data_IF_780446283931
#
_entry.id   IF_780446283931
#
_cell.length_a   1.000
_cell.length_b   1.000
_cell.length_c   1.000
_cell.angle_alpha   90.00
_cell.angle_beta   90.00
_cell.angle_gamma   90.00
#
_symmetry.space_group_name_H-M   'P 1'
#
loop_
_entity.id
_entity.type
_entity.pdbx_description
1 polymer ?
#
# COMPACT_ATOMS: atom_id res chain seq x y z
N UNK A 1 11.74 11.29 -11.96
CA UNK A 1 11.93 10.33 -10.84
C UNK A 1 11.13 9.60 -10.89
N UNK A 2 11.09 8.38 -11.53
CA UNK A 2 10.29 7.38 -11.37
C UNK A 2 9.39 7.43 -10.03
N UNK A 3 8.42 7.70 -10.22
CA UNK A 3 7.13 6.89 -8.60
C UNK A 3 7.62 5.58 -8.70
N UNK A 4 8.31 4.94 -7.56
CA UNK A 4 8.29 3.48 -7.08
C UNK A 4 6.77 3.39 -7.08
N UNK A 5 6.37 3.23 -7.66
CA UNK A 5 4.80 2.03 -7.19
C UNK A 5 5.11 1.46 -6.29
N UNK A 6 4.75 1.35 -4.94
CA UNK A 6 4.16 0.25 -4.18
C UNK A 6 4.07 -0.85 -4.38
N UNK A 7 4.60 -1.73 -3.48
CA UNK A 7 3.76 -3.04 -4.03
C UNK A 7 2.57 -3.79 -3.85
N UNK A 8 1.97 -2.33 -3.35
CA UNK A 8 0.29 -3.00 -3.13
C UNK A 8 -0.09 -2.08 -4.52
N UNK A 9 0.29 -1.35 -4.52
CA UNK A 9 -0.11 -0.35 -6.34
C UNK A 9 0.35 -1.86 -7.54
N UNK A 10 1.05 -2.38 -7.85
CA UNK A 10 1.42 -3.42 -8.53
C UNK A 10 0.67 -4.68 -8.60
N UNK A 11 0.22 -5.04 -7.10
CA UNK A 11 -0.94 -6.02 -6.99
C UNK A 11 -2.35 -5.60 -7.70
N UNK A 12 -2.43 -4.18 -6.97
CA UNK A 12 -3.88 -3.84 -7.86
C UNK A 12 -3.85 -3.85 -9.10
N UNK A 13 -2.48 -2.99 -9.58
CA UNK A 13 -2.77 -3.22 -11.82
C UNK A 13 -2.94 -4.09 -11.86
N UNK A 14 -2.24 -5.72 -11.09
CA UNK A 14 -2.31 -7.17 -12.05
C UNK A 14 -3.85 -7.56 -11.63
N UNK A 15 -4.50 -7.36 -10.72
CA UNK A 15 -6.17 -7.21 -10.19
C UNK A 15 -6.44 -6.72 -11.03
N UNK A 16 -6.41 -5.43 -11.37
CA UNK A 16 -7.72 -4.44 -12.59
C UNK A 16 -6.80 -5.16 -14.36
N UNK A 17 -5.39 -5.59 -14.42
CA UNK A 17 -5.68 -6.81 -15.93
C UNK A 17 -5.91 -7.76 -15.93
N UNK A 18 -6.35 -8.18 -14.72
CA UNK A 18 -7.22 -9.70 -14.60
C UNK A 18 -8.53 -9.91 -15.22
N UNK A 19 -9.01 -8.47 -14.36
CA UNK A 19 -10.69 -7.60 -14.65
C UNK A 19 -10.22 -7.74 -16.64
N UNK A 20 -10.03 -7.01 -16.84
CA UNK A 20 -9.62 -6.80 -18.14
C UNK A 20 -9.87 -7.79 -19.07
N UNK A 21 -8.28 -9.13 -18.66
CA UNK A 21 -8.61 -10.21 -19.45
C UNK A 21 -9.92 -11.01 -19.77
N UNK A 22 -10.56 -10.92 -18.48
CA UNK A 22 -11.74 -11.67 -17.95
C UNK A 22 -12.79 -11.16 -19.00
N UNK A 23 -12.67 -9.26 -19.55
CA UNK A 23 -13.61 -9.08 -20.16
C UNK A 23 -13.64 -9.64 -21.62
N UNK A 24 -12.43 -9.27 -22.15
CA UNK A 24 -12.04 -9.45 -23.52
C UNK A 24 -12.11 -11.62 -23.46
N UNK A 25 -11.94 -11.80 -22.50
CA UNK A 25 -12.65 -13.64 -22.74
C UNK A 25 -13.71 -14.06 -23.20
N UNK A 26 -15.18 -13.05 -21.91
CA UNK A 26 -16.34 -13.08 -21.93
C UNK A 26 -16.83 -12.83 -23.65
N UNK A 27 -16.01 -11.67 -24.20
CA UNK A 27 -16.49 -11.27 -25.23
C UNK A 27 -15.86 -12.25 -26.57
N UNK A 28 -14.59 -12.71 -26.44
CA UNK A 28 -14.71 -13.83 -27.67
C UNK A 28 -15.18 -14.94 -27.19
N UNK A 29 -15.92 -15.26 -26.14
CA UNK A 29 -16.69 -16.47 -25.48
C UNK A 29 -18.27 -16.21 -25.92
N UNK A 30 -18.91 -14.82 -26.43
CA UNK A 30 -19.81 -15.09 -26.86
C UNK A 30 -19.56 -14.85 -28.43
N UNK A 31 -18.64 -14.82 -28.94
CA UNK A 31 -18.59 -15.02 -30.37
C UNK A 31 -18.07 -16.26 -30.75
N UNK A 32 -17.39 -16.93 -29.97
CA UNK A 32 -17.10 -18.79 -29.55
C UNK A 32 -18.70 -19.53 -29.85
N UNK A 33 -18.75 -20.56 -30.47
CA UNK A 33 -19.95 -21.38 -30.80
C UNK A 33 -18.66 -22.93 -30.38
N UNK A 34 -19.87 -23.63 -29.82
CA UNK A 34 -19.36 -25.14 -29.04
C UNK A 34 -18.61 -25.56 -28.31
N UNK A 35 -17.59 -26.28 -28.26
CA UNK A 35 -17.06 -26.51 -27.54
C UNK A 35 -15.54 -25.23 -26.87
N UNK A 36 -15.32 -24.20 -28.08
CA UNK A 36 -14.54 -23.65 -27.88
C UNK A 36 -15.44 -22.31 -26.39
N UNK A 37 -16.66 -22.26 -26.65
CA UNK A 37 -16.90 -21.63 -25.76
C UNK A 37 -17.27 -21.90 -24.27
N UNK A 38 -17.04 -23.48 -24.04
CA UNK A 38 -16.94 -24.40 -23.05
C UNK A 38 -15.63 -23.91 -22.50
N UNK A 39 -14.89 -24.13 -23.21
CA UNK A 39 -13.61 -23.82 -22.88
C UNK A 39 -13.29 -22.48 -22.09
N UNK A 40 -13.92 -21.39 -23.10
CA UNK A 40 -13.53 -19.62 -22.79
C UNK A 40 -14.36 -19.69 -21.45
N UNK A 41 -15.48 -20.49 -21.04
CA UNK A 41 -16.30 -20.01 -19.77
C UNK A 41 -15.81 -20.72 -18.75
N UNK A 42 -15.12 -22.36 -18.58
CA UNK A 42 -14.52 -22.79 -17.95
C UNK A 42 -12.70 -21.71 -17.40
N UNK A 43 -12.22 -21.08 -18.52
CA UNK A 43 -11.54 -20.36 -18.15
C UNK A 43 -11.47 -18.86 -17.90
N UNK A 44 -12.85 -18.54 -17.80
CA UNK A 44 -13.31 -16.92 -16.84
C UNK A 44 -13.24 -17.53 -15.48
N UNK A 45 -14.86 -18.98 -15.17
CA UNK A 45 -14.79 -18.88 -14.26
C UNK A 45 -13.79 -19.50 -12.82
N UNK A 46 -12.09 -19.90 -13.61
CA UNK A 46 -11.09 -20.26 -12.66
C UNK A 46 -10.07 -18.88 -12.65
N UNK A 47 -10.31 -18.33 -13.15
CA UNK A 47 -9.94 -16.63 -13.48
C UNK A 47 -10.11 -15.64 -12.88
N UNK A 48 -11.98 -15.44 -12.30
CA UNK A 48 -12.71 -14.54 -11.48
C UNK A 48 -12.39 -15.68 -9.82
N UNK A 49 -12.32 -16.94 -9.48
CA UNK A 49 -12.03 -17.80 -8.27
C UNK A 49 -10.92 -16.87 -7.93
N UNK A 50 -9.61 -17.49 -8.78
CA UNK A 50 -8.52 -16.67 -8.37
C UNK A 50 -7.87 -15.42 -8.30
N UNK A 51 -8.97 -14.73 -8.79
CA UNK A 51 -9.15 -12.98 -9.03
C UNK A 51 -9.40 -12.55 -7.35
N UNK A 52 -10.79 -13.63 -7.36
CA UNK A 52 -11.56 -13.30 -5.79
C UNK A 52 -10.62 -13.83 -4.21
N UNK A 53 -9.53 -14.94 -4.38
CA UNK A 53 -8.77 -15.16 -3.42
C UNK A 53 -7.82 -14.18 -3.75
N UNK A 54 -7.12 -13.77 -4.45
CA UNK A 54 -6.41 -12.37 -4.36
C UNK A 54 -6.60 -11.22 -3.77
N UNK A 55 -7.60 -10.80 -4.37
CA UNK A 55 -8.44 -9.14 -3.61
C UNK A 55 -8.21 -9.82 -2.15
N UNK A 56 -9.11 -11.03 -1.04
CA UNK A 56 -8.72 -11.40 -0.37
C UNK A 56 -7.51 -11.61 0.76
N UNK A 57 -6.38 -12.02 -0.29
CA UNK A 57 -5.33 -12.02 0.41
C UNK A 57 -4.57 -10.66 0.48
N UNK A 58 -5.15 -9.83 -0.69
CA UNK A 58 -4.56 -8.28 -0.84
C UNK A 58 -4.91 -7.69 0.25
N UNK A 59 -6.46 -7.68 0.47
CA UNK A 59 -7.02 -7.18 1.75
C UNK A 59 -7.09 -7.34 3.00
N UNK A 60 -6.49 -8.57 3.61
CA UNK A 60 -5.75 -8.77 5.05
C UNK A 60 -4.15 -8.31 4.97
N UNK A 61 -3.78 -8.84 3.85
CA UNK A 61 -2.34 -7.62 4.15
C UNK A 61 -2.24 -6.76 4.32
N UNK A 62 -3.17 -5.84 3.78
CA UNK A 62 -3.60 -4.47 3.42
C UNK A 62 -3.70 -4.16 5.16
N UNK A 63 -4.85 -4.84 5.61
CA UNK A 63 -5.30 -4.32 7.01
C UNK A 63 -4.32 -4.69 7.88
N UNK A 64 -3.42 -5.77 7.77
CA UNK A 64 -2.44 -6.39 8.46
C UNK A 64 -1.16 -5.23 8.66
N UNK A 65 -0.78 -4.51 7.70
CA UNK A 65 -0.04 -3.29 7.93
C UNK A 65 -0.41 -2.01 8.00
N UNK A 66 -1.75 -1.81 7.79
CA UNK A 66 -2.17 -0.95 8.21
C UNK A 66 -2.30 -0.98 9.81
N UNK A 67 -3.09 -2.03 10.52
CA UNK A 67 -3.16 -2.05 12.18
C UNK A 67 -1.59 -2.22 12.82
N UNK A 68 -0.40 -2.91 12.05
CA UNK A 68 0.76 -2.66 12.84
C UNK A 68 0.98 -1.28 12.85
N UNK A 69 0.93 -0.60 11.85
CA UNK A 69 1.56 0.87 11.47
C UNK A 69 0.88 1.68 12.60
N UNK A 70 -0.50 1.54 12.41
CA UNK A 70 -1.40 2.74 13.82
C UNK A 70 -0.68 2.21 15.40
N UNK A 71 -0.66 0.28 15.47
CA UNK A 71 0.09 0.18 16.90
C UNK A 71 1.32 0.29 17.10
N UNK A 72 1.94 0.58 16.36
CA UNK A 72 3.12 1.06 16.26
C UNK A 72 3.33 2.62 16.57
N UNK A 73 2.64 3.37 16.02
CA UNK A 73 2.33 5.09 15.96
C UNK A 73 1.89 5.18 17.03
N UNK A 74 0.79 4.70 17.98
CA UNK A 74 0.17 4.40 19.17
C UNK A 74 1.69 4.52 20.47
N UNK A 75 2.17 3.11 20.00
CA UNK A 75 3.58 2.86 20.86
C UNK A 75 4.34 3.71 21.18
N UNK A 76 4.54 4.75 19.87
CA UNK A 76 5.78 5.51 19.79
C UNK A 76 5.55 6.92 19.44
N UNK A 77 4.30 6.90 19.35
CA UNK A 77 4.20 8.68 19.47
C UNK A 77 4.45 9.72 20.89
N UNK A 78 3.75 9.45 21.90
CA UNK A 78 4.31 9.56 23.24
C UNK A 78 5.63 9.62 23.13
N UNK A 79 6.60 8.54 22.94
CA UNK A 79 8.21 9.22 23.03
C UNK A 79 8.22 10.23 21.95
N UNK A 80 7.89 9.85 21.09
CA UNK A 80 8.56 10.73 19.31
C UNK A 80 8.38 12.20 20.04
N UNK A 81 6.87 12.60 20.58
CA UNK A 81 6.48 14.01 20.75
C UNK A 81 6.91 14.23 22.20
N UNK A 82 7.66 13.50 23.08
CA UNK A 82 8.36 13.66 24.46
C UNK A 82 9.93 13.99 24.05
N UNK A 83 10.40 13.51 22.72
CA UNK A 83 11.96 13.27 22.61
C UNK A 83 12.25 14.64 21.48
N UNK A 84 10.78 14.74 20.98
CA UNK A 84 10.68 16.27 20.06
C UNK A 84 10.94 17.52 20.48
N UNK A 85 9.93 17.25 21.70
CA UNK A 85 10.19 18.48 22.83
C UNK A 85 11.17 18.68 23.51
N UNK A 86 11.91 17.67 24.18
CA UNK A 86 13.53 17.82 24.69
C UNK A 86 13.94 18.20 23.45
N UNK A 87 14.16 17.73 22.25
CA UNK A 87 15.26 17.65 21.34
C UNK A 87 15.05 19.58 20.96
N UNK A 88 13.73 20.30 20.84
CA UNK A 88 13.56 21.86 20.82
C UNK A 88 14.34 22.34 21.99
N UNK A 89 13.89 22.45 23.03
CA UNK A 89 14.24 22.72 24.58
C UNK A 89 15.68 22.59 24.42
N UNK A 90 16.29 21.50 24.07
CA UNK A 90 17.89 21.47 24.04
C UNK A 90 18.59 22.02 22.63
N UNK A 91 17.99 22.24 21.88
CA UNK A 91 18.36 23.35 20.86
C UNK A 91 18.15 25.05 20.85
N UNK A 92 17.21 25.25 21.43
CA UNK A 92 16.95 26.37 22.63
C UNK A 92 18.10 26.79 23.26
N UNK A 93 18.40 26.01 23.96
CA UNK A 93 19.30 26.02 25.51
C UNK A 93 20.75 26.20 24.65
N UNK A 94 20.94 25.35 23.76
CA UNK A 94 22.41 25.64 22.80
C UNK A 94 22.69 27.00 21.94
N UNK A 95 21.57 27.43 21.45
CA UNK A 95 21.21 28.58 20.70
C UNK A 95 21.31 29.81 21.70
N UNK A 96 20.62 29.59 22.96
CA UNK A 96 20.62 30.42 23.85
C UNK A 96 22.42 30.89 24.30
N UNK A 97 22.92 29.70 24.68
CA UNK A 97 24.51 29.86 25.42
C UNK A 97 25.61 29.85 24.33
N UNK A 98 25.20 29.79 22.77
CA UNK A 98 26.23 30.27 21.85
C UNK A 98 25.79 31.29 21.56
N UNK A 99 24.37 32.14 22.19
CA UNK A 99 24.33 33.69 22.04
C UNK A 99 25.66 34.71 22.88
N UNK A 100 24.99 34.35 24.08
CA UNK A 100 25.44 34.07 25.66
C UNK A 100 27.45 34.26 25.53
N UNK A 101 27.58 33.46 24.85
CA UNK A 101 29.18 33.05 24.12
C UNK A 101 29.64 34.01 23.54
N UNK A 102 28.70 34.31 22.35
CA UNK A 102 28.96 35.34 21.47
C UNK A 102 28.90 37.38 21.28
N UNK A 103 28.18 36.93 22.25
CA UNK A 103 27.36 38.01 22.66
C UNK A 103 28.17 39.12 23.75
N UNK A 104 28.70 38.07 24.94
CA UNK A 104 29.66 38.63 25.69
C UNK A 104 30.98 39.44 25.10
N UNK A 105 31.30 40.54 24.38
CA UNK A 105 32.24 40.96 24.19
C UNK A 105 31.42 42.98 23.96
#
# INVERSE_FOLDING_TARGET
MANKKSGFDEVESILKEIGTKIEELIEKGKEAGGEAKDEIEKKIKDLKEKRTTLEKEYQKGKEKVEKLYNEKKEEYEPNINESAFHFKEGLKQIIEGIKVLLGSK
#
